data_IF_438362889772
#
_entry.id   IF_438362889772
#
_cell.length_a   1.000
_cell.length_b   1.000
_cell.length_c   1.000
_cell.angle_alpha   90.00
_cell.angle_beta   90.00
_cell.angle_gamma   90.00
#
_symmetry.space_group_name_H-M   'P 1'
#
loop_
_entity.id
_entity.type
_entity.pdbx_description
1 polymer ?
#
# COMPACT_ATOMS: atom_id res chain seq x y z
N UNK A 1 6.05 -4.13 -27.49
CA UNK A 1 5.26 -3.00 -27.10
C UNK A 1 6.02 -1.89 -27.80
N UNK A 2 5.57 -1.35 -28.65
CA UNK A 2 6.12 -0.18 -29.77
C UNK A 2 5.86 0.73 -28.85
N UNK A 3 6.62 1.35 -28.18
CA UNK A 3 6.79 2.85 -27.29
C UNK A 3 6.88 3.78 -28.19
N UNK A 4 5.78 5.06 -28.25
CA UNK A 4 6.10 6.19 -28.76
C UNK A 4 7.29 7.32 -28.59
N UNK A 5 8.24 6.44 -28.50
CA UNK A 5 9.64 6.97 -28.07
C UNK A 5 9.83 7.14 -26.85
N UNK A 6 8.95 7.62 -25.92
CA UNK A 6 9.30 7.87 -24.44
C UNK A 6 9.73 6.82 -24.08
N UNK A 7 11.18 7.23 -23.06
CA UNK A 7 11.51 6.23 -22.22
C UNK A 7 10.91 5.77 -21.11
N UNK A 8 10.78 4.55 -20.40
CA UNK A 8 10.60 3.80 -19.52
C UNK A 8 10.57 4.97 -18.18
N UNK A 9 12.05 5.40 -17.82
CA UNK A 9 12.48 5.89 -17.01
C UNK A 9 11.97 7.67 -16.93
N UNK A 10 10.83 8.06 -17.70
CA UNK A 10 10.29 9.09 -17.97
C UNK A 10 8.45 8.86 -17.33
N UNK A 11 8.43 7.80 -17.60
CA UNK A 11 6.57 7.27 -17.19
C UNK A 11 6.72 6.97 -15.86
N UNK A 12 5.03 7.31 -15.54
CA UNK A 12 5.31 6.43 -14.02
C UNK A 12 3.45 6.09 -14.55
N UNK A 13 3.60 4.76 -12.93
CA UNK A 13 2.07 4.49 -13.11
C UNK A 13 1.46 5.22 -11.96
N UNK A 14 0.06 5.31 -11.99
CA UNK A 14 -0.93 5.51 -10.93
C UNK A 14 -2.35 5.03 -11.76
N UNK A 15 -2.45 3.90 -10.29
CA UNK A 15 -3.23 3.06 -10.42
C UNK A 15 -4.77 3.12 -8.84
N UNK A 16 -5.33 2.82 -9.43
CA UNK A 16 -6.96 3.00 -8.73
C UNK A 16 -6.98 1.78 -8.24
N UNK A 17 -7.29 1.23 -6.94
CA UNK A 17 -7.79 -0.27 -6.69
C UNK A 17 -9.27 -0.99 -6.76
N UNK A 18 -9.89 -0.10 -7.42
CA UNK A 18 -11.68 0.07 -7.49
C UNK A 18 -12.03 -1.62 -7.55
N UNK A 19 -11.17 -1.94 -8.76
CA UNK A 19 -11.29 -3.45 -9.15
C UNK A 19 -10.24 -4.74 -8.41
N UNK A 20 -9.62 -4.58 -7.91
CA UNK A 20 -8.20 -5.31 -7.31
C UNK A 20 -7.41 -5.60 -8.26
N UNK A 21 -7.55 -4.79 -9.40
CA UNK A 21 -6.11 -5.11 -10.18
C UNK A 21 -5.20 -4.02 -10.24
N UNK A 22 -4.65 -3.22 -9.05
CA UNK A 22 -3.96 -2.21 -9.62
C UNK A 22 -2.60 -2.97 -9.01
N UNK A 23 -2.25 -4.02 -8.40
CA UNK A 23 -0.99 -4.87 -7.91
C UNK A 23 -0.77 -5.48 -9.23
N UNK A 24 -1.91 -5.91 -9.76
CA UNK A 24 -1.47 -7.12 -11.20
C UNK A 24 -0.92 -5.82 -12.66
N UNK A 25 -1.39 -4.61 -12.46
CA UNK A 25 -0.85 -3.79 -13.17
C UNK A 25 0.95 -3.13 -13.27
N UNK A 26 0.83 -3.30 -11.67
CA UNK A 26 2.04 -2.54 -11.30
C UNK A 26 2.75 -3.46 -11.37
N UNK A 27 3.14 -4.59 -11.23
CA UNK A 27 3.98 -5.95 -11.29
C UNK A 27 4.08 -6.11 -13.01
N UNK A 28 3.02 -5.93 -13.82
CA UNK A 28 3.34 -6.03 -15.11
C UNK A 28 4.06 -4.70 -15.79
N UNK A 29 3.89 -3.35 -14.96
CA UNK A 29 4.71 -2.27 -15.57
C UNK A 29 6.39 -2.47 -15.04
N UNK A 30 6.54 -3.14 -14.13
CA UNK A 30 7.88 -3.16 -13.29
C UNK A 30 8.33 -4.65 -14.35
N UNK A 31 7.47 -5.19 -15.16
CA UNK A 31 8.36 -5.87 -16.08
C UNK A 31 8.83 -5.31 -17.13
N UNK A 32 7.76 -4.23 -17.47
CA UNK A 32 8.05 -3.44 -18.77
C UNK A 32 9.13 -2.06 -18.32
N UNK A 33 9.87 -2.05 -16.99
CA UNK A 33 10.80 -1.02 -16.95
C UNK A 33 10.52 -0.22 -16.54
N UNK A 34 8.86 0.25 -15.68
CA UNK A 34 8.99 1.24 -15.15
C UNK A 34 9.33 1.29 -13.88
N UNK A 35 9.78 2.64 -13.46
CA UNK A 35 10.39 2.16 -11.47
C UNK A 35 9.57 3.34 -11.10
N UNK A 36 8.33 4.32 -11.39
CA UNK A 36 7.63 5.26 -10.81
C UNK A 36 6.81 4.88 -10.58
N UNK A 37 6.11 5.09 -9.39
CA UNK A 37 4.65 4.52 -8.84
C UNK A 37 3.69 5.36 -8.07
N UNK A 38 3.48 5.62 -8.63
CA UNK A 38 2.14 6.67 -7.50
C UNK A 38 0.99 5.66 -6.90
N UNK A 39 1.07 5.94 -5.48
CA UNK A 39 0.13 5.13 -4.50
C UNK A 39 -0.45 6.30 -3.46
N UNK A 40 -1.02 6.05 -2.40
CA UNK A 40 -1.29 6.44 -1.44
C UNK A 40 -1.93 5.97 -0.13
N UNK A 41 -1.34 6.37 0.96
CA UNK A 41 -0.96 5.60 2.15
C UNK A 41 -2.12 4.95 2.97
N UNK A 42 -2.79 4.28 3.40
CA UNK A 42 -3.77 3.21 3.97
C UNK A 42 -4.75 3.33 3.01
N UNK A 43 -4.61 3.47 1.39
CA UNK A 43 -5.43 3.41 0.39
C UNK A 43 -6.44 4.52 0.58
N UNK A 44 -5.49 5.88 1.16
CA UNK A 44 -6.66 7.09 0.85
C UNK A 44 -6.83 7.23 -0.12
N UNK A 45 -8.42 8.01 -0.43
CA UNK A 45 -8.87 8.35 -1.73
C UNK A 45 -9.89 8.15 -1.98
N UNK A 46 -10.26 7.76 -3.07
CA UNK A 46 -12.01 7.35 -3.10
C UNK A 46 -13.11 9.00 -3.31
N UNK A 47 -14.03 8.84 -4.21
CA UNK A 47 -14.55 9.96 -4.39
C UNK A 47 -16.01 10.11 -3.15
N UNK A 48 -16.31 11.09 -2.67
CA UNK A 48 -17.89 10.62 -1.35
C UNK A 48 -19.04 10.58 -2.51
N UNK A 49 -18.90 10.89 -3.95
CA UNK A 49 -20.26 11.04 -4.55
C UNK A 49 -19.97 10.30 -5.30
N UNK A 50 -19.07 9.23 -5.44
CA UNK A 50 -18.93 8.21 -6.55
C UNK A 50 -18.76 6.45 -5.92
N UNK A 51 -19.76 6.16 -5.11
CA UNK A 51 -20.26 4.75 -4.95
C UNK A 51 -19.49 3.71 -5.26
N UNK A 52 -18.78 3.04 -4.46
CA UNK A 52 -18.12 1.97 -4.93
C UNK A 52 -16.51 2.24 -4.86
N UNK A 53 -15.76 3.85 -5.30
CA UNK A 53 -14.57 3.67 -5.32
C UNK A 53 -13.84 3.35 -4.61
N UNK A 54 -13.00 2.64 -4.39
CA UNK A 54 -12.33 1.93 -3.02
C UNK A 54 -10.84 2.92 -2.97
N UNK A 55 -10.71 3.56 -4.26
CA UNK A 55 -9.67 4.42 -3.67
C UNK A 55 -8.40 4.47 -4.99
N UNK A 56 -6.98 4.99 -4.17
CA UNK A 56 -5.97 4.84 -4.67
C UNK A 56 -5.26 3.26 -4.35
N UNK A 57 -4.26 2.68 -4.93
CA UNK A 57 -3.78 1.21 -4.38
C UNK A 57 -3.12 2.03 -3.36
N UNK A 58 -3.00 1.43 -2.40
CA UNK A 58 -2.62 1.40 -0.74
C UNK A 58 -0.82 1.37 -0.63
N UNK A 59 -0.30 2.60 -0.26
CA UNK A 59 1.13 2.33 -0.59
C UNK A 59 2.04 1.17 0.24
N UNK A 60 1.70 0.73 1.24
CA UNK A 60 1.93 -0.27 2.64
C UNK A 60 1.85 -2.03 1.72
N UNK A 61 0.73 -1.97 0.50
CA UNK A 61 0.36 -2.82 0.17
C UNK A 61 1.79 -3.10 -1.33
N UNK A 62 1.79 -2.16 -2.34
CA UNK A 62 3.26 -1.74 -3.50
C UNK A 62 4.25 -1.74 -2.36
N UNK A 63 4.81 -1.40 -1.27
CA UNK A 63 6.04 -1.91 -0.68
C UNK A 63 6.22 -3.25 -0.46
N UNK A 64 5.45 -3.89 -0.26
CA UNK A 64 5.37 -5.42 0.77
C UNK A 64 5.21 -6.03 -1.13
N UNK A 65 4.78 -5.63 -2.26
CA UNK A 65 4.91 -6.31 -3.11
C UNK A 65 6.29 -5.76 -3.86
N UNK A 66 6.99 -4.96 -3.43
CA UNK A 66 8.70 -4.34 -4.31
C UNK A 66 9.66 -5.07 -3.06
N UNK A 67 9.52 -5.07 -1.87
CA UNK A 67 10.37 -5.90 -0.99
C UNK A 67 10.18 -6.84 -1.59
N UNK A 68 8.72 -7.94 -1.44
CA UNK A 68 8.96 -9.23 -1.73
C UNK A 68 9.42 -9.69 -3.37
N UNK A 69 9.56 -8.90 -4.01
CA UNK A 69 10.80 -8.99 -5.39
C UNK A 69 11.55 -8.00 -5.37
N UNK A 70 12.49 -8.12 -4.03
CA UNK A 70 13.52 -7.37 -3.70
C UNK A 70 14.41 -6.25 -4.80
N UNK A 71 13.09 -5.74 -4.77
CA UNK A 71 13.12 -4.26 -5.17
C UNK A 71 13.07 -3.24 -3.74
N UNK A 72 14.85 -1.95 -4.34
CA UNK A 72 15.18 -0.91 -2.81
C UNK A 72 13.86 -0.07 -3.41
N UNK A 73 13.68 0.53 -2.44
CA UNK A 73 12.29 1.55 -2.24
C UNK A 73 12.69 2.82 -0.94
N UNK A 74 14.13 2.40 -0.33
CA UNK A 74 14.32 2.85 0.64
C UNK A 74 13.22 3.63 1.66
N UNK A 75 11.87 3.51 1.55
CA UNK A 75 11.16 3.79 3.08
C UNK A 75 10.89 2.22 4.09
N UNK A 76 10.54 2.79 5.11
CA UNK A 76 10.36 1.90 6.00
C UNK A 76 8.58 1.75 6.31
N UNK A 77 8.68 0.28 6.25
CA UNK A 77 7.33 -0.42 6.59
C UNK A 77 6.29 -0.10 7.25
N UNK A 78 7.38 -0.18 8.31
CA UNK A 78 6.57 -0.42 9.87
C UNK A 78 6.40 0.90 10.56
N UNK A 79 7.41 2.39 9.70
CA UNK A 79 6.99 3.28 10.29
C UNK A 79 5.82 4.36 9.23
N UNK A 80 5.51 3.82 7.85
CA UNK A 80 4.76 3.90 7.12
C UNK A 80 3.22 3.35 7.33
N UNK A 81 3.26 1.92 8.24
CA UNK A 81 2.02 1.42 8.40
C UNK A 81 1.51 2.96 9.48
N UNK A 82 2.28 3.08 10.86
CA UNK A 82 2.00 3.81 11.84
C UNK A 82 1.67 5.23 11.28
N UNK A 83 1.74 6.23 10.45
CA UNK A 83 1.77 7.17 9.40
C UNK A 83 0.28 6.62 8.95
N UNK A 84 0.00 5.61 8.67
CA UNK A 84 -1.40 5.24 7.82
C UNK A 84 -2.25 4.69 8.74
N UNK A 85 -2.06 4.28 10.45
CA UNK A 85 -2.53 4.29 10.77
C UNK A 85 -3.50 5.77 11.56
N UNK A 86 -2.43 6.52 12.06
CA UNK A 86 -2.61 7.72 12.73
C UNK A 86 -3.85 8.60 11.37
N UNK A 87 -3.49 8.39 10.49
CA UNK A 87 -4.79 9.45 9.31
C UNK A 87 -6.06 9.00 9.31
N UNK A 88 -5.73 7.42 9.41
CA UNK A 88 -6.88 6.70 9.21
C UNK A 88 -8.08 7.05 10.81
N UNK A 89 -7.50 6.97 11.36
CA UNK A 89 -7.78 7.26 12.92
C UNK A 89 -8.51 8.80 12.91
N UNK A 90 -7.34 9.83 12.74
CA UNK A 90 -7.89 11.36 12.81
C UNK A 90 -9.52 11.62 11.86
N UNK A 91 -9.71 10.98 10.30
CA UNK A 91 -10.28 10.80 9.48
C UNK A 91 -11.51 9.84 9.84
N UNK A 92 -11.43 8.87 11.05
CA UNK A 92 -12.97 8.37 11.65
C UNK A 92 -12.81 6.97 10.58
N UNK A 93 -11.75 6.97 9.54
CA UNK A 93 -11.92 5.54 8.24
C UNK A 93 -10.94 4.21 9.02
N UNK A 94 -11.83 3.22 8.30
CA UNK A 94 -10.77 1.88 8.17
C UNK A 94 -9.43 2.39 7.43
N UNK A 95 -8.55 1.89 7.74
CA UNK A 95 -7.17 1.67 6.71
C UNK A 95 -7.21 0.49 5.59
N UNK A 96 -6.97 0.79 4.40
CA UNK A 96 -7.81 0.30 3.12
C UNK A 96 -6.22 -0.78 2.77
N UNK A 97 -4.93 -0.66 3.26
CA UNK A 97 -3.96 -1.57 2.90
C UNK A 97 -4.60 -2.88 3.65
N UNK A 98 -4.09 -4.15 3.03
CA UNK A 98 -4.54 -5.54 3.40
C UNK A 98 -2.75 -5.59 4.04
N UNK A 99 -1.98 -5.20 3.99
CA UNK A 99 -0.51 -5.37 4.75
C UNK A 99 -0.78 -4.79 6.03
N UNK A 100 -1.08 -3.71 5.80
CA UNK A 100 -1.16 -2.67 7.17
C UNK A 100 -2.01 -3.32 8.48
N UNK A 101 -3.52 -3.98 8.07
CA UNK A 101 -3.96 -4.34 9.02
C UNK A 101 -3.54 -5.94 9.14
N UNK A 102 -3.06 -6.96 8.43
CA UNK A 102 -2.42 -8.10 8.76
C UNK A 102 -1.14 -7.74 10.14
N UNK A 103 -0.42 -6.91 9.63
CA UNK A 103 0.81 -6.52 10.41
C UNK A 103 0.34 -5.44 11.92
N UNK A 104 -0.87 -4.95 11.84
CA UNK A 104 -1.17 -4.37 13.03
C UNK A 104 -2.09 -5.35 14.03
N UNK A 105 -2.93 -6.25 13.47
CA UNK A 105 -3.21 -7.19 13.91
C UNK A 105 -2.28 -8.19 14.96
N UNK A 106 -1.74 -8.48 13.94
CA UNK A 106 -0.30 -9.25 14.69
C UNK A 106 0.50 -8.33 15.86
N UNK A 107 1.03 -7.38 16.17
CA UNK A 107 1.25 -6.23 16.83
C UNK A 107 0.44 -6.40 17.99
N UNK A 108 -0.68 -6.76 18.26
CA UNK A 108 -1.78 -6.58 18.96
C UNK A 108 -2.05 -7.97 19.93
N UNK A 109 -1.79 -9.03 18.96
CA UNK A 109 -2.05 -10.30 19.67
C UNK A 109 -0.27 -10.75 20.70
N UNK A 110 1.04 -10.22 19.74
CA UNK A 110 2.50 -10.18 20.65
C UNK A 110 1.76 -9.35 21.83
N UNK A 111 1.55 -7.65 21.79
CA UNK A 111 1.50 -7.30 22.69
C UNK A 111 0.58 -7.88 24.22
N UNK A 112 -0.49 -8.55 23.75
CA UNK A 112 -1.65 -9.16 24.77
C UNK A 112 -0.83 -10.57 25.56
N UNK A 113 0.00 -10.96 24.15
CA UNK A 113 0.47 -12.39 25.33
C UNK A 113 1.54 -12.00 25.97
N UNK A 114 2.12 -10.82 26.27
CA UNK A 114 3.36 -10.06 26.62
C UNK A 114 3.12 -10.03 27.86
N UNK A 115 2.01 -9.42 27.98
CA UNK A 115 1.18 -8.55 29.20
C UNK A 115 0.12 -9.78 30.10
N UNK A 116 -0.01 -10.66 29.34
CA UNK A 116 -0.75 -12.15 29.89
C UNK A 116 0.56 -12.92 30.56
N UNK A 117 1.62 -12.98 30.07
CA UNK A 117 2.65 -13.85 31.03
C UNK A 117 3.62 -13.18 32.25
N UNK A 118 3.25 -11.75 32.09
CA UNK A 118 3.82 -11.06 33.27
C UNK A 118 3.05 -10.66 34.82
N UNK A 119 1.62 -11.13 34.12
CA UNK A 119 0.66 -10.93 35.22
C UNK A 119 0.57 -12.82 35.93
N UNK A 120 1.01 -13.53 35.85
CA UNK A 120 0.92 -14.64 36.34
C UNK A 120 2.65 -14.89 36.89
#
# INVERSE_FOLDING_TARGET
>A
IQTSGIPSNKLAMHCHDTYGQAIANITKSLEMGIRCIDSSVAGLGGCPYAKGATGNVATEDVLYLLEGLGYETGVDLNRLIDAGQFITDALKRENLSKVARAILCKRQDETKTTVKSKTV
#
